data_IF_740630117602
#
_entry.id   IF_740630117602
#
_cell.length_a   1.000
_cell.length_b   1.000
_cell.length_c   1.000
_cell.angle_alpha   90.00
_cell.angle_beta   90.00
_cell.angle_gamma   90.00
#
_symmetry.space_group_name_H-M   'P 1'
#
loop_
_entity.id
_entity.type
_entity.pdbx_description
1 polymer ?
#
# COMPACT_ATOMS: atom_id res chain seq x y z
N UNK A 1 29.60 -58.46 20.19
CA UNK A 1 28.99 -57.31 20.42
C UNK A 1 29.17 -56.03 19.83
N UNK A 2 29.32 -55.76 18.54
CA UNK A 2 29.36 -54.44 17.94
C UNK A 2 28.95 -54.23 17.23
N UNK A 3 27.71 -54.89 16.33
CA UNK A 3 26.85 -54.66 15.20
C UNK A 3 26.05 -53.54 15.72
N UNK A 4 25.91 -53.23 17.02
CA UNK A 4 25.19 -52.43 17.45
C UNK A 4 25.21 -50.54 17.36
N UNK A 5 26.62 -50.36 17.74
CA UNK A 5 26.92 -49.04 17.59
C UNK A 5 27.52 -48.71 16.13
N UNK A 6 27.82 -49.24 15.42
CA UNK A 6 27.34 -48.71 13.62
C UNK A 6 26.58 -48.50 12.91
N UNK A 7 25.55 -49.55 13.46
CA UNK A 7 23.92 -48.98 12.93
C UNK A 7 23.26 -47.32 13.90
N UNK A 8 24.06 -47.54 15.08
CA UNK A 8 23.17 -46.32 15.60
C UNK A 8 23.84 -44.92 14.85
N UNK A 9 25.46 -45.79 14.46
CA UNK A 9 26.26 -44.26 13.78
C UNK A 9 26.23 -44.02 12.50
N UNK A 10 25.59 -44.84 11.58
CA UNK A 10 24.55 -44.70 10.36
C UNK A 10 23.72 -44.03 10.58
N UNK A 11 22.50 -44.28 11.46
CA UNK A 11 21.53 -43.22 11.26
C UNK A 11 21.51 -42.08 11.84
N UNK A 12 22.31 -41.68 12.59
CA UNK A 12 22.50 -41.00 13.16
C UNK A 12 23.07 -39.18 11.61
N UNK A 13 23.76 -40.37 11.35
CA UNK A 13 24.56 -39.50 10.18
C UNK A 13 23.77 -39.19 8.88
N UNK A 14 22.89 -40.19 8.86
CA UNK A 14 21.70 -39.79 8.14
C UNK A 14 20.62 -38.71 8.36
N UNK A 15 20.08 -38.91 9.56
CA UNK A 15 19.42 -38.24 9.89
C UNK A 15 20.12 -36.32 9.87
N UNK A 16 21.32 -36.60 10.20
CA UNK A 16 22.26 -35.09 10.25
C UNK A 16 21.93 -34.48 8.64
N UNK A 17 22.18 -34.92 7.60
CA UNK A 17 22.02 -35.01 6.17
C UNK A 17 21.29 -34.65 6.09
N UNK A 18 19.92 -35.14 6.47
CA UNK A 18 18.97 -35.04 6.01
C UNK A 18 18.44 -33.33 6.20
N UNK A 19 18.41 -33.69 7.77
CA UNK A 19 18.11 -32.11 8.29
C UNK A 19 19.17 -31.18 7.61
N UNK A 20 20.61 -30.94 7.38
CA UNK A 20 21.53 -30.17 6.30
C UNK A 20 20.74 -29.73 5.52
N UNK A 21 20.24 -31.09 4.47
CA UNK A 21 19.53 -30.85 3.15
C UNK A 21 18.84 -30.28 2.91
N UNK A 22 17.31 -30.26 4.07
CA UNK A 22 16.29 -29.45 4.72
C UNK A 22 16.62 -27.96 4.64
N UNK A 23 17.57 -27.82 5.71
CA UNK A 23 17.87 -25.97 6.42
C UNK A 23 18.86 -25.61 4.63
N UNK A 24 19.37 -26.11 4.03
CA UNK A 24 19.93 -25.99 2.75
C UNK A 24 18.58 -25.67 1.87
N UNK A 25 17.77 -26.03 2.31
CA UNK A 25 16.59 -25.80 1.16
C UNK A 25 15.71 -24.68 1.50
N UNK A 26 15.51 -24.32 2.66
CA UNK A 26 14.76 -23.31 4.00
C UNK A 26 15.75 -21.93 3.17
N UNK A 27 17.06 -22.01 3.55
CA UNK A 27 17.80 -20.77 3.22
C UNK A 27 17.81 -20.26 1.70
N UNK A 28 17.68 -21.16 0.90
CA UNK A 28 17.44 -20.62 -0.31
C UNK A 28 16.29 -20.31 -1.08
N UNK A 29 15.47 -20.76 -0.42
CA UNK A 29 13.66 -20.43 -0.47
C UNK A 29 14.05 -19.18 -0.25
N UNK A 30 14.26 -18.57 1.38
CA UNK A 30 14.49 -17.24 2.48
C UNK A 30 14.98 -16.05 0.83
N UNK A 31 16.08 -16.61 -0.21
CA UNK A 31 16.59 -15.79 -0.38
C UNK A 31 15.70 -15.67 -2.04
N UNK A 32 15.24 -16.61 -2.54
CA UNK A 32 13.82 -16.73 -3.61
C UNK A 32 12.58 -15.32 -3.48
N UNK A 33 12.33 -16.05 -2.05
CA UNK A 33 10.93 -15.49 -1.88
C UNK A 33 11.25 -13.66 -1.39
N UNK A 34 12.80 -13.30 -1.37
CA UNK A 34 12.41 -12.26 -0.77
C UNK A 34 13.22 -10.96 -2.02
N UNK A 35 12.85 -11.37 -3.16
CA UNK A 35 12.70 -11.08 -4.50
C UNK A 35 11.55 -11.22 -5.23
N UNK A 36 10.77 -12.49 -4.63
CA UNK A 36 9.31 -11.80 -5.31
C UNK A 36 8.24 -10.81 -4.97
N UNK A 37 7.49 -10.48 -5.93
CA UNK A 37 6.50 -9.67 -5.87
C UNK A 37 5.24 -10.04 -6.21
N UNK A 38 5.20 -10.91 -6.47
CA UNK A 38 3.86 -11.28 -7.18
C UNK A 38 3.20 -12.62 -6.55
N UNK A 39 1.86 -12.89 -5.52
CA UNK A 39 1.81 -14.17 -5.19
C UNK A 39 1.65 -15.26 -5.50
N UNK A 40 1.22 -15.46 -7.37
CA UNK A 40 1.48 -16.43 -8.35
C UNK A 40 3.04 -17.21 -8.02
N UNK A 41 3.81 -16.32 -8.33
CA UNK A 41 5.32 -16.74 -7.67
C UNK A 41 5.43 -17.68 -6.60
N UNK A 42 4.89 -16.89 -5.42
CA UNK A 42 5.05 -17.31 -4.12
C UNK A 42 4.93 -18.42 -4.13
N UNK A 43 3.56 -19.31 -4.36
CA UNK A 43 2.65 -20.66 -4.58
C UNK A 43 3.78 -21.34 -5.53
N UNK A 44 4.48 -20.71 -6.65
CA UNK A 44 5.48 -21.82 -7.33
C UNK A 44 6.65 -22.13 -6.64
N UNK A 45 7.31 -21.28 -5.67
CA UNK A 45 8.53 -21.10 -5.24
C UNK A 45 8.35 -22.49 -3.78
N UNK A 46 6.97 -21.92 -3.18
CA UNK A 46 6.85 -22.88 -2.08
C UNK A 46 6.59 -24.33 -2.24
N UNK A 47 6.13 -24.35 -3.76
CA UNK A 47 5.33 -25.75 -4.45
C UNK A 47 7.14 -26.76 -4.39
N UNK A 48 7.90 -25.61 -5.27
CA UNK A 48 9.41 -26.63 -5.42
C UNK A 48 10.08 -26.67 -4.14
N UNK A 49 10.29 -25.47 -3.50
CA UNK A 49 10.61 -26.17 -2.14
C UNK A 49 10.17 -27.11 -0.88
N UNK A 50 8.97 -27.47 -0.88
CA UNK A 50 8.45 -28.27 -0.50
C UNK A 50 8.31 -29.65 -1.05
N UNK A 51 9.09 -30.33 -2.67
CA UNK A 51 9.30 -31.08 -3.34
C UNK A 51 10.60 -31.51 -3.13
N UNK A 52 11.42 -30.58 -2.90
CA UNK A 52 13.13 -30.78 -2.43
C UNK A 52 13.11 -30.31 -1.20
N UNK A 53 12.59 -30.75 0.10
CA UNK A 53 12.12 -31.13 1.45
C UNK A 53 12.31 -32.57 0.81
N UNK A 54 11.59 -33.45 -0.09
CA UNK A 54 11.45 -34.53 -0.22
C UNK A 54 10.06 -34.80 0.49
N UNK A 55 9.48 -34.57 1.15
CA UNK A 55 8.17 -34.51 1.34
C UNK A 55 6.44 -34.44 0.39
N UNK A 56 5.68 -35.01 0.74
CA UNK A 56 4.65 -35.35 0.38
C UNK A 56 3.09 -34.43 1.04
N UNK A 57 2.70 -33.84 0.36
CA UNK A 57 1.24 -33.18 1.22
C UNK A 57 0.33 -31.86 0.08
N UNK A 58 -0.49 -31.69 1.25
CA UNK A 58 -0.88 -30.51 0.35
C UNK A 58 -0.26 -28.73 1.14
N UNK A 59 -0.26 -27.90 0.53
CA UNK A 59 -0.37 -26.68 1.31
C UNK A 59 -1.24 -25.71 0.49
N UNK A 60 -2.15 -24.64 1.30
CA UNK A 60 -2.94 -24.05 1.53
C UNK A 60 -2.40 -22.46 1.35
N UNK A 61 -2.29 -21.52 0.54
CA UNK A 61 -2.25 -20.05 0.64
C UNK A 61 -3.15 -19.31 0.68
N UNK A 62 -3.58 -18.45 2.10
CA UNK A 62 -4.28 -17.53 2.08
C UNK A 62 -4.51 -16.06 1.17
N UNK A 63 -4.81 -15.58 0.72
CA UNK A 63 -4.38 -13.99 0.73
C UNK A 63 -6.32 -13.05 0.42
N UNK A 64 -5.84 -12.49 1.54
CA UNK A 64 -7.31 -11.47 1.55
C UNK A 64 -8.63 -12.57 1.53
N UNK A 65 -8.88 -12.26 0.22
CA UNK A 65 -9.71 -13.10 -0.25
C UNK A 65 -9.61 -14.58 -1.19
N UNK A 66 -8.39 -14.12 -1.67
CA UNK A 66 -8.12 -15.53 -2.43
C UNK A 66 -7.43 -16.81 -1.56
N UNK A 67 -7.80 -17.82 -2.05
CA UNK A 67 -7.04 -19.19 -1.43
C UNK A 67 -6.55 -20.16 -2.47
N UNK A 68 -5.12 -20.24 -2.52
CA UNK A 68 -4.36 -21.06 -3.43
C UNK A 68 -4.40 -22.50 -2.70
N UNK A 69 -4.77 -23.92 -3.16
CA UNK A 69 -4.31 -24.84 -2.77
C UNK A 69 -3.76 -26.01 -3.64
N UNK A 70 -2.36 -26.11 -3.26
CA UNK A 70 -1.23 -27.32 -4.05
C UNK A 70 -1.07 -28.34 -3.31
N UNK A 71 -1.02 -29.65 -4.49
CA UNK A 71 -0.41 -30.34 -4.17
C UNK A 71 0.45 -30.70 -4.19
N UNK A 72 1.62 -31.50 -3.59
CA UNK A 72 3.15 -31.41 -3.52
C UNK A 72 3.70 -33.31 -3.63
N UNK A 73 4.87 -33.63 -3.82
CA UNK A 73 4.96 -34.66 -4.11
C UNK A 73 4.19 -36.09 -4.50
N UNK A 74 4.14 -36.81 -4.51
CA UNK A 74 3.81 -38.59 -5.10
C UNK A 74 2.52 -38.98 -4.55
N UNK A 75 2.45 -38.66 -3.48
CA UNK A 75 1.38 -39.53 -2.36
C UNK A 75 0.70 -38.43 -1.65
N UNK A 76 -0.70 -38.56 -2.05
CA UNK A 76 -1.84 -37.73 -0.89
C UNK A 76 -3.57 -38.29 -1.21
N UNK A 77 -4.09 -39.32 -0.17
CA UNK A 77 -5.32 -40.11 -0.11
C UNK A 77 -6.25 -38.59 -0.47
N UNK A 78 -6.72 -39.23 -1.05
CA UNK A 78 -8.15 -38.48 -1.08
C UNK A 78 -8.68 -37.77 0.39
N UNK A 79 -8.47 -38.64 1.14
CA UNK A 79 -8.81 -38.46 2.81
C UNK A 79 -7.90 -36.97 3.56
N UNK A 80 -6.90 -37.12 2.87
CA UNK A 80 -5.99 -35.78 3.23
C UNK A 80 -6.87 -34.36 2.97
N UNK A 81 -7.73 -34.68 1.94
CA UNK A 81 -8.43 -32.79 2.05
C UNK A 81 -9.40 -33.22 2.15
N UNK A 82 -10.31 -34.29 3.49
CA UNK A 82 -11.00 -33.96 4.46
C UNK A 82 -10.97 -33.73 5.44
N UNK A 83 -9.16 -33.75 5.88
CA UNK A 83 -8.86 -33.66 6.57
C UNK A 83 -8.82 -31.58 6.84
N UNK A 84 -8.37 -31.12 5.61
CA UNK A 84 -8.47 -29.10 5.52
C UNK A 84 -9.78 -28.97 6.39
N UNK A 85 -10.91 -29.63 6.61
CA UNK A 85 -11.90 -29.26 6.94
C UNK A 85 -12.03 -29.20 8.37
N UNK A 86 -11.69 -30.50 8.83
CA UNK A 86 -11.62 -30.36 10.74
C UNK A 86 -11.18 -29.41 11.29
N UNK A 87 -10.03 -29.00 10.79
CA UNK A 87 -9.02 -27.97 11.34
C UNK A 87 -9.18 -26.59 10.79
N UNK A 88 -10.09 -26.12 9.95
CA UNK A 88 -10.42 -24.93 9.81
C UNK A 88 -11.07 -23.91 10.95
N UNK A 89 -10.01 -23.63 11.99
CA UNK A 89 -10.04 -23.11 13.55
C UNK A 89 -8.67 -22.64 14.34
N UNK A 90 -7.92 -24.04 14.30
CA UNK A 90 -6.93 -24.06 14.53
C UNK A 90 -5.88 -23.08 14.72
N UNK A 91 -5.36 -21.67 14.57
CA UNK A 91 -4.96 -20.92 13.99
C UNK A 91 -3.35 -20.97 14.87
N UNK A 92 -2.00 -20.91 14.39
CA UNK A 92 -1.00 -20.40 15.33
C UNK A 92 -1.01 -22.58 16.24
N UNK A 93 -0.78 -23.48 15.16
CA UNK A 93 -0.98 -24.79 15.81
C UNK A 93 -0.31 -25.61 14.93
N UNK A 94 0.35 -26.26 15.80
CA UNK A 94 1.45 -27.65 14.90
C UNK A 94 0.39 -28.74 15.28
N UNK A 95 -0.69 -29.50 14.40
CA UNK A 95 -1.47 -30.62 15.06
C UNK A 95 -0.85 -31.85 14.26
N UNK A 96 -0.89 -33.16 15.25
CA UNK A 96 -0.55 -34.47 14.35
C UNK A 96 -2.06 -35.09 14.04
N UNK A 97 -2.49 -36.12 13.53
CA UNK A 97 -3.24 -36.47 13.42
C UNK A 97 -3.53 -38.20 12.62
N UNK A 98 -3.33 -39.01 13.55
CA UNK A 98 -2.77 -40.52 12.69
C UNK A 98 -1.62 -39.90 12.09
N UNK A 99 -1.32 -40.12 10.21
CA UNK A 99 -0.37 -40.28 9.43
C UNK A 99 0.09 -38.53 9.07
N UNK A 100 -1.00 -37.58 9.80
CA UNK A 100 -0.67 -36.87 8.97
C UNK A 100 -0.42 -35.43 10.22
N UNK A 101 0.66 -34.71 9.46
CA UNK A 101 0.92 -33.49 10.17
C UNK A 101 0.58 -32.02 9.66
N UNK A 102 0.85 -31.40 10.69
CA UNK A 102 -0.45 -30.09 10.00
C UNK A 102 0.09 -28.50 11.03
N UNK A 103 0.92 -27.51 9.98
CA UNK A 103 0.92 -26.28 10.74
C UNK A 103 -0.10 -25.60 10.10
N UNK A 104 -0.93 -25.13 10.78
CA UNK A 104 -1.39 -23.77 10.53
C UNK A 104 -1.55 -22.68 11.04
N UNK A 105 -1.07 -21.59 10.17
CA UNK A 105 -0.89 -19.76 10.62
C UNK A 105 -1.57 -19.70 10.11
N UNK A 106 -1.51 -17.76 10.16
CA UNK A 106 -2.59 -17.17 10.04
C UNK A 106 -2.64 -17.65 8.57
N UNK A 107 -1.71 -16.90 7.74
CA UNK A 107 -1.88 -16.98 5.85
C UNK A 107 -1.44 -18.33 5.95
N UNK A 108 -0.82 -18.67 5.95
CA UNK A 108 -0.60 -20.36 5.23
C UNK A 108 -1.07 -21.94 6.28
N UNK A 109 -1.07 -23.09 5.57
CA UNK A 109 -1.57 -24.06 6.20
C UNK A 109 -0.82 -24.97 5.09
N UNK A 110 0.14 -26.18 5.48
CA UNK A 110 0.56 -26.91 5.27
C UNK A 110 0.11 -28.49 6.05
N UNK A 111 0.12 -29.62 5.30
CA UNK A 111 -0.52 -30.45 5.40
C UNK A 111 0.31 -31.41 4.92
N UNK A 112 1.04 -32.86 5.75
CA UNK A 112 2.20 -33.31 5.45
C UNK A 112 1.65 -34.71 5.62
N UNK A 113 2.04 -35.80 4.88
CA UNK A 113 2.23 -37.19 4.61
C UNK A 113 3.28 -37.56 5.74
N UNK A 114 3.14 -37.98 6.70
CA UNK A 114 4.05 -38.97 7.37
C UNK A 114 4.00 -40.30 7.60
N UNK A 115 3.28 -40.62 6.77
CA UNK A 115 3.20 -42.31 7.39
C UNK A 115 4.62 -43.28 7.17
N UNK A 116 5.38 -42.89 6.26
CA UNK A 116 6.72 -43.39 6.18
C UNK A 116 7.80 -42.66 6.62
N UNK A 117 7.53 -41.72 7.93
CA UNK A 117 8.54 -41.09 8.44
C UNK A 117 8.75 -41.61 10.03
N UNK A 118 10.01 -41.84 10.74
CA UNK A 118 9.90 -42.11 11.92
C UNK A 118 10.05 -40.79 13.13
N UNK A 119 9.64 -41.25 14.25
CA UNK A 119 9.13 -39.82 15.15
C UNK A 119 10.11 -39.20 15.18
N UNK A 120 11.68 -39.71 15.00
CA UNK A 120 12.52 -39.12 15.58
C UNK A 120 12.65 -37.92 14.01
N UNK A 121 12.59 -38.32 12.47
CA UNK A 121 12.15 -37.79 11.22
C UNK A 121 11.38 -36.73 11.60
N UNK A 122 10.54 -36.62 12.05
CA UNK A 122 9.37 -35.71 12.26
C UNK A 122 9.60 -34.88 13.00
N UNK A 123 10.07 -35.22 14.21
CA UNK A 123 10.52 -33.81 14.61
C UNK A 123 11.94 -33.28 14.23
N UNK A 124 12.88 -33.55 13.60
CA UNK A 124 13.68 -33.23 13.27
C UNK A 124 12.94 -32.19 11.59
N UNK A 125 12.26 -33.04 11.34
CA UNK A 125 10.94 -31.63 9.92
C UNK A 125 10.50 -30.85 10.52
N UNK A 126 9.65 -31.06 11.91
CA UNK A 126 8.78 -30.44 12.07
C UNK A 126 9.60 -28.73 12.80
N UNK A 127 10.71 -28.77 12.86
CA UNK A 127 11.74 -27.32 13.53
C UNK A 127 11.85 -27.10 12.17
N UNK A 128 12.09 -27.73 11.45
CA UNK A 128 12.97 -27.26 9.72
C UNK A 128 11.59 -26.66 9.08
N UNK A 129 10.39 -27.06 8.92
CA UNK A 129 9.04 -26.38 8.96
C UNK A 129 8.63 -25.54 9.62
N UNK A 130 9.05 -25.15 10.94
CA UNK A 130 8.25 -24.11 11.50
C UNK A 130 9.24 -22.97 10.97
N UNK A 131 10.54 -22.84 10.87
CA UNK A 131 11.21 -21.83 10.21
C UNK A 131 10.89 -21.47 8.69
N UNK A 132 10.54 -22.21 7.63
CA UNK A 132 10.16 -22.44 6.63
C UNK A 132 8.71 -22.00 6.74
N UNK A 133 7.54 -22.16 7.09
CA UNK A 133 6.46 -21.87 7.48
C UNK A 133 6.08 -20.07 7.71
N UNK A 134 7.41 -19.99 8.95
CA UNK A 134 7.42 -18.57 9.49
C UNK A 134 7.53 -17.28 8.31
N UNK A 135 8.65 -17.78 7.58
CA UNK A 135 9.29 -17.00 6.58
C UNK A 135 8.30 -16.91 5.28
N UNK A 136 7.25 -17.94 5.37
CA UNK A 136 6.00 -17.57 3.99
C UNK A 136 5.26 -16.51 4.61
N UNK A 137 4.62 -17.19 6.27
CA UNK A 137 3.62 -15.92 6.90
C UNK A 137 3.95 -14.43 7.08
N UNK A 138 5.48 -14.12 7.64
CA UNK A 138 6.32 -12.97 7.52
C UNK A 138 6.55 -12.25 5.84
N UNK A 139 6.87 -13.04 5.06
CA UNK A 139 6.27 -12.31 3.68
C UNK A 139 5.11 -12.07 3.00
N UNK A 140 3.97 -13.03 3.46
CA UNK A 140 2.38 -12.77 3.19
C UNK A 140 2.10 -10.98 4.40
N UNK A 141 2.26 -11.42 5.68
CA UNK A 141 2.28 -10.30 5.98
C UNK A 141 2.90 -8.74 5.71
N UNK A 142 4.11 -8.53 5.13
CA UNK A 142 4.85 -7.62 4.81
C UNK A 142 4.06 -7.02 3.45
N UNK A 143 3.58 -8.23 2.53
CA UNK A 143 2.88 -7.78 1.08
C UNK A 143 1.88 -7.29 1.24
N UNK A 144 1.51 -7.73 2.57
CA UNK A 144 -0.06 -6.86 2.79
C UNK A 144 0.15 -5.76 3.28
N UNK A 145 0.65 -5.25 3.95
CA UNK A 145 1.30 -4.01 4.55
C UNK A 145 1.78 -2.89 3.14
N UNK A 146 3.21 -3.67 2.26
CA UNK A 146 3.31 -2.44 1.20
C UNK A 146 2.03 -2.34 0.51
N UNK A 147 0.94 -3.76 0.30
CA UNK A 147 0.14 -3.23 -0.69
C UNK A 147 -0.62 -2.52 0.12
N UNK A 148 -1.16 -2.11 1.29
CA UNK A 148 -2.01 -1.02 2.14
C UNK A 148 -1.71 -0.18 1.90
N UNK A 149 -0.47 0.00 2.01
CA UNK A 149 0.57 1.55 2.36
C UNK A 149 0.15 2.20 0.52
N UNK A 150 0.42 1.29 -0.37
CA UNK A 150 0.55 2.00 -1.42
C UNK A 150 -0.54 2.40 -2.22
N UNK A 151 -2.27 1.45 -1.67
CA UNK A 151 -3.12 2.05 -1.63
C UNK A 151 -3.53 3.25 -0.87
N UNK A 152 -3.63 3.80 0.53
CA UNK A 152 -3.14 4.49 1.21
C UNK A 152 -2.78 5.96 1.15
N UNK A 153 -1.03 5.54 0.10
CA UNK A 153 -0.73 6.54 -0.51
C UNK A 153 -1.29 7.02 -1.78
N UNK A 154 -1.84 6.37 -2.34
CA UNK A 154 -2.47 7.09 -3.84
C UNK A 154 -3.36 7.62 -3.43
N UNK A 155 -4.45 7.25 -2.60
CA UNK A 155 -5.73 7.69 -1.93
C UNK A 155 -5.13 9.06 -1.64
N UNK A 156 -4.15 9.35 -0.70
CA UNK A 156 -3.53 10.88 -0.22
C UNK A 156 -3.30 11.69 -1.42
N UNK A 157 -2.25 11.11 -2.28
CA UNK A 157 -2.10 11.42 -3.51
C UNK A 157 -3.21 12.50 -4.60
N UNK A 158 -4.11 11.41 -4.59
CA UNK A 158 -5.79 12.21 -5.05
C UNK A 158 -6.43 13.07 -4.23
N UNK A 159 -6.75 13.03 -2.61
CA UNK A 159 -6.86 13.91 -2.14
C UNK A 159 -5.51 15.15 -2.30
N UNK A 160 -4.61 15.50 -1.98
CA UNK A 160 -4.10 16.71 -2.30
C UNK A 160 -4.01 16.76 -3.71
N UNK A 161 -4.11 16.42 -4.58
CA UNK A 161 -4.70 16.85 -5.96
C UNK A 161 -6.08 17.40 -6.16
N UNK A 162 -6.99 16.62 -5.75
CA UNK A 162 -8.29 17.60 -5.54
C UNK A 162 -8.07 18.88 -4.57
N UNK A 163 -7.79 18.90 -3.38
CA UNK A 163 -7.38 20.34 -2.78
C UNK A 163 -6.61 21.24 -3.51
N UNK A 164 -5.77 21.03 -3.92
CA UNK A 164 -5.04 21.80 -4.89
C UNK A 164 -6.13 22.48 -6.48
N UNK A 165 -6.91 21.50 -6.88
CA UNK A 165 -7.88 22.03 -8.13
C UNK A 165 -8.61 22.80 -7.17
N UNK A 166 -8.90 22.51 -6.02
CA UNK A 166 -10.10 23.36 -5.54
C UNK A 166 -9.34 24.70 -5.19
N UNK A 167 -8.47 24.64 -4.73
CA UNK A 167 -7.69 25.97 -4.28
C UNK A 167 -7.57 26.94 -5.30
N UNK A 168 -7.14 26.44 -6.76
CA UNK A 168 -6.67 26.93 -7.86
C UNK A 168 -8.06 27.81 -8.29
N UNK A 169 -8.82 27.02 -8.44
CA UNK A 169 -10.42 27.28 -8.85
C UNK A 169 -10.83 28.98 -7.98
N UNK A 170 -10.54 28.20 -6.84
CA UNK A 170 -10.86 29.68 -6.01
C UNK A 170 -10.17 30.99 -6.31
N UNK A 171 -8.81 30.79 -6.26
CA UNK A 171 -7.77 32.21 -6.42
C UNK A 171 -8.57 32.70 -7.97
N UNK A 172 -8.55 31.59 -8.50
CA UNK A 172 -8.67 32.35 -10.09
C UNK A 172 -10.59 33.12 -9.66
N UNK A 173 -11.59 32.56 -9.01
CA UNK A 173 -12.40 33.06 -8.99
C UNK A 173 -12.84 34.54 -7.96
N UNK A 174 -11.77 34.31 -6.83
CA UNK A 174 -11.36 35.51 -5.93
C UNK A 174 -10.98 36.93 -7.09
N UNK A 175 -10.23 36.18 -7.80
CA UNK A 175 -9.29 37.26 -8.87
C UNK A 175 -10.61 37.89 -9.46
N UNK A 176 -11.28 37.59 -10.29
CA UNK A 176 -12.43 37.64 -11.25
C UNK A 176 -13.29 38.61 -10.16
N UNK A 177 -13.43 38.44 -9.40
CA UNK A 177 -14.68 38.86 -7.98
C UNK A 177 -14.14 40.25 -7.72
N UNK A 178 -12.33 40.37 -6.91
CA UNK A 178 -12.21 41.26 -6.59
C UNK A 178 -12.14 42.78 -8.12
N UNK A 179 -11.47 42.32 -9.24
CA UNK A 179 -11.83 43.42 -10.38
C UNK A 179 -13.45 43.20 -10.84
N UNK A 180 -14.02 42.55 -10.85
CA UNK A 180 -15.94 43.11 -11.09
C UNK A 180 -16.29 43.77 -10.06
N UNK A 181 -16.27 43.79 -8.53
CA UNK A 181 -16.83 44.50 -7.45
C UNK A 181 -15.67 45.76 -7.47
N UNK A 182 -14.46 46.04 -7.97
CA UNK A 182 -13.65 47.45 -7.98
C UNK A 182 -14.82 48.21 -8.82
N UNK A 183 -14.27 47.66 -10.03
CA UNK A 183 -15.17 48.14 -11.39
C UNK A 183 -16.64 48.89 -10.99
N UNK A 184 -17.33 48.05 -10.54
CA UNK A 184 -19.11 48.52 -9.69
C UNK A 184 -19.08 49.32 -8.89
N UNK A 185 -18.03 49.45 -7.90
CA UNK A 185 -18.60 50.40 -6.73
C UNK A 185 -17.54 51.80 -7.36
N UNK A 186 -16.23 52.00 -8.48
CA UNK A 186 -15.88 52.89 -8.85
C UNK A 186 -16.91 53.38 -10.19
N UNK A 187 -17.45 52.72 -11.00
CA UNK A 187 -19.16 53.34 -11.67
C UNK A 187 -20.18 53.69 -10.65
N UNK A 188 -20.39 53.27 -9.75
CA UNK A 188 -21.85 53.63 -8.93
C UNK A 188 -21.08 54.84 -7.98
N UNK A 189 -20.05 55.43 -7.63
CA UNK A 189 -19.38 56.42 -7.30
C UNK A 189 -19.30 57.41 -8.00
N UNK A 190 -18.69 57.19 -8.97
CA UNK A 190 -18.95 58.31 -10.63
C UNK A 190 -19.96 58.73 -10.71
N UNK A 191 -21.18 57.86 -10.52
CA UNK A 191 -22.65 57.97 -10.78
C UNK A 191 -23.55 58.83 -9.72
N UNK A 192 -23.37 58.39 -8.24
CA UNK A 192 -23.50 58.89 -7.59
C UNK A 192 -23.09 60.49 -6.95
N UNK A 193 -21.79 61.06 -7.45
CA UNK A 193 -21.03 61.84 -7.38
C UNK A 193 -21.74 63.19 -8.25
N UNK A 194 -21.74 62.35 -9.61
CA UNK A 194 -22.54 63.06 -10.61
C UNK A 194 -23.92 63.63 -11.12
N UNK A 195 -24.75 62.47 -10.11
CA UNK A 195 -26.31 63.36 -10.09
C UNK A 195 -26.25 64.16 -8.74
N UNK A 196 -25.55 63.98 -7.77
CA UNK A 196 -25.00 65.30 -6.83
C UNK A 196 -24.69 66.69 -6.56
N UNK A 197 -23.67 66.44 -7.26
CA UNK A 197 -22.78 67.86 -7.63
C UNK A 197 -23.94 68.95 -7.99
N UNK A 198 -25.04 68.77 -8.78
CA UNK A 198 -25.95 69.94 -8.78
C UNK A 198 -26.69 70.43 -8.31
N UNK A 199 -26.83 69.55 -7.11
CA UNK A 199 -27.96 70.29 -5.70
C UNK A 199 -27.09 70.46 -4.67
N UNK A 200 -25.48 70.67 -4.70
CA UNK A 200 -24.47 71.12 -3.78
C UNK A 200 -24.14 72.25 -3.83
N UNK A 201 -24.45 72.60 -4.79
CA UNK A 201 -24.32 74.52 -5.49
C UNK A 201 -22.68 74.62 -5.33
N UNK A 202 -21.87 73.68 -5.78
CA UNK A 202 -20.56 73.97 -6.12
C UNK A 202 -19.95 74.54 -7.45
N UNK A 203 -19.26 75.42 -6.79
CA UNK A 203 -18.48 76.20 -8.27
C UNK A 203 -17.48 74.97 -9.10
N UNK A 204 -17.65 75.29 -10.13
CA UNK A 204 -17.14 74.18 -11.13
C UNK A 204 -15.98 73.54 -10.95
N UNK A 205 -15.19 74.69 -10.42
CA UNK A 205 -14.05 74.25 -10.19
C UNK A 205 -13.28 72.92 -8.77
N UNK A 206 -14.47 73.32 -8.20
CA UNK A 206 -14.72 72.41 -6.76
C UNK A 206 -15.22 71.02 -7.20
N UNK A 207 -15.91 70.93 -8.05
CA UNK A 207 -16.81 69.89 -8.63
C UNK A 207 -15.63 69.04 -9.59
N UNK A 208 -14.74 69.66 -10.33
CA UNK A 208 -13.05 69.52 -10.89
C UNK A 208 -12.23 68.91 -9.79
N UNK A 209 -12.10 69.67 -9.34
CA UNK A 209 -11.15 69.15 -7.45
C UNK A 209 -11.44 68.16 -6.94
N UNK A 210 -12.96 67.44 -6.55
CA UNK A 210 -13.10 66.34 -6.13
C UNK A 210 -13.68 65.55 -7.05
N UNK A 211 -13.61 65.53 -8.38
CA UNK A 211 -13.80 64.16 -9.37
C UNK A 211 -11.87 64.10 -9.49
N UNK A 212 -11.26 65.20 -9.57
CA UNK A 212 -9.70 64.46 -9.83
C UNK A 212 -9.06 64.11 -8.48
N UNK A 213 -9.63 63.76 -7.65
CA UNK A 213 -9.44 63.57 -6.11
C UNK A 213 -10.06 62.17 -6.11
N UNK A 214 -11.04 61.65 -6.64
CA UNK A 214 -11.73 60.73 -6.39
C UNK A 214 -10.94 59.57 -7.66
N UNK A 215 -11.05 60.28 -8.81
CA UNK A 215 -10.39 59.60 -10.16
C UNK A 215 -9.06 59.46 -9.74
N UNK A 216 -8.40 59.36 -8.78
CA UNK A 216 -6.94 59.48 -8.02
C UNK A 216 -6.78 58.34 -7.68
N UNK A 217 -8.04 58.27 -6.56
CA UNK A 217 -8.04 57.40 -5.61
C UNK A 217 -8.21 55.88 -6.11
N UNK A 218 -9.44 55.91 -7.24
CA UNK A 218 -10.40 54.78 -7.89
C UNK A 218 -8.52 54.15 -8.77
N UNK A 219 -7.49 55.20 -9.26
CA UNK A 219 -6.52 54.43 -10.10
C UNK A 219 -5.80 53.90 -9.15
N UNK A 220 -5.20 54.84 -7.70
CA UNK A 220 -4.67 53.57 -7.07
C UNK A 220 -5.16 52.36 -6.25
N UNK A 221 -6.14 52.28 -6.36
CA UNK A 221 -6.66 50.87 -5.94
C UNK A 221 -6.85 49.90 -6.58
N UNK A 222 -7.29 50.25 -7.87
CA UNK A 222 -6.83 50.21 -9.55
C UNK A 222 -5.64 49.10 -9.34
N UNK A 223 -4.41 49.79 -9.17
CA UNK A 223 -3.36 49.39 -9.88
C UNK A 223 -3.29 48.42 -8.28
N UNK A 224 -3.45 48.43 -7.23
CA UNK A 224 -3.31 47.66 -6.03
C UNK A 224 -4.01 46.09 -6.77
N UNK A 225 -5.39 46.49 -7.33
CA UNK A 225 -6.04 45.29 -7.23
C UNK A 225 -5.57 44.49 -8.98
N UNK A 226 -4.68 45.31 -9.66
CA UNK A 226 -4.02 44.72 -10.98
C UNK A 226 -2.57 43.80 -9.93
N UNK A 227 -2.01 44.42 -9.29
CA UNK A 227 -0.50 43.47 -8.18
C UNK A 227 -1.78 42.42 -7.52
N UNK A 228 -2.84 42.14 -6.93
CA UNK A 228 -3.46 41.19 -6.08
C UNK A 228 -3.29 40.47 -7.21
N UNK A 229 -4.24 40.24 -8.22
CA UNK A 229 -4.28 39.60 -9.35
C UNK A 229 -3.07 38.92 -9.91
N UNK A 230 -2.16 39.73 -9.87
CA UNK A 230 -1.03 39.21 -10.54
C UNK A 230 -0.21 38.33 -9.51
N UNK A 231 -0.41 38.56 -8.57
CA UNK A 231 -0.41 37.75 -7.68
C UNK A 231 -0.41 36.69 -6.88
N UNK A 232 -2.06 36.57 -7.65
CA UNK A 232 -2.61 35.20 -7.44
C UNK A 232 -2.44 34.53 -9.01
N UNK A 233 -2.34 35.28 -9.86
CA UNK A 233 -1.81 34.38 -11.49
C UNK A 233 -0.06 33.69 -10.90
N UNK A 234 0.44 34.14 -10.20
CA UNK A 234 1.73 33.39 -9.86
C UNK A 234 1.50 32.52 -8.81
N UNK A 235 0.45 32.43 -7.81
CA UNK A 235 0.68 31.58 -7.03
C UNK A 235 -0.92 30.35 -7.32
N UNK A 236 -1.25 30.22 -8.59
CA UNK A 236 -2.13 29.61 -9.48
C UNK A 236 -1.11 29.15 -9.99
N UNK A 237 0.19 29.67 -11.00
CA UNK A 237 0.81 28.64 -11.76
C UNK A 237 1.42 27.71 -10.37
N UNK A 238 1.93 28.26 -9.82
CA UNK A 238 2.66 27.40 -8.18
C UNK A 238 1.97 26.04 -7.93
N UNK A 239 0.61 26.89 -7.81
CA UNK A 239 -0.23 25.47 -7.42
C UNK A 239 -0.19 24.41 -8.47
N UNK A 240 0.04 24.87 -9.77
CA UNK A 240 -0.45 23.60 -10.72
C UNK A 240 1.02 22.83 -11.03
N UNK A 241 2.39 23.92 -10.92
CA UNK A 241 3.16 23.19 -10.13
C UNK A 241 3.29 22.06 -9.63
N UNK A 242 2.79 21.90 -8.24
CA UNK A 242 2.86 20.89 -7.15
C UNK A 242 2.10 20.06 -7.73
N UNK A 243 0.91 19.89 -8.36
CA UNK A 243 -0.38 19.29 -8.84
C UNK A 243 0.57 18.60 -9.95
N UNK A 244 1.24 18.65 -10.68
CA UNK A 244 2.43 17.98 -10.92
C UNK A 244 3.41 17.09 -10.68
N UNK A 245 4.24 17.94 -9.58
CA UNK A 245 5.31 17.17 -8.85
C UNK A 245 4.67 15.98 -8.11
N UNK A 246 2.95 16.09 -7.76
CA UNK A 246 2.28 14.84 -7.06
C UNK A 246 1.75 13.76 -8.14
N UNK A 247 1.57 14.50 -9.34
CA UNK A 247 1.13 13.09 -9.93
C UNK A 247 2.62 12.13 -10.63
N UNK A 248 3.55 12.93 -11.12
CA UNK A 248 4.76 12.59 -11.24
C UNK A 248 5.49 11.50 -10.30
N UNK A 249 5.43 11.78 -9.14
CA UNK A 249 6.33 10.87 -7.96
C UNK A 249 5.00 10.35 -7.43
#
# INVERSE_FOLDING_TARGET
MNQVSAVQTDTMIQSLFRSNHQLGVTARFASTISQLTETGALTAATQTALIEFGLNGLFQIKFETNKQVKKFGQRMGRDALGTLTCFEGCIDKICRKQDYMMFCLAYFTLILDVSDLTEEQIDETKDNLAIFSDIIDAWIANHIELKQFKEANELYKQDMLNKINELSGKVVTTSADIKTQHLEISQSLLLMLASRFPMLGLDVDQEEEILNSIENTIDTYGKLIEQQVNSNTDLTELLDDAADCIQFN
#
